data_IF_351033502106
#
_entry.id   IF_351033502106
#
_cell.length_a   1.000
_cell.length_b   1.000
_cell.length_c   1.000
_cell.angle_alpha   90.00
_cell.angle_beta   90.00
_cell.angle_gamma   90.00
#
_symmetry.space_group_name_H-M   'P 1'
#
loop_
_entity.id
_entity.type
_entity.pdbx_description
1 polymer ?
#
# COMPACT_ATOMS: atom_id res chain seq x y z
N UNK A 1 -19.10 -6.57 -10.60
CA UNK A 1 -18.27 -6.77 -9.02
C UNK A 1 -18.29 -5.95 -7.90
N UNK A 2 -18.58 -5.55 -6.77
CA UNK A 2 -18.41 -4.35 -6.48
C UNK A 2 -16.79 -4.01 -5.99
N UNK A 3 -16.12 -2.31 -5.42
CA UNK A 3 -14.92 -2.47 -5.32
C UNK A 3 -14.65 -2.92 -4.24
N UNK A 4 -13.78 -3.68 -3.88
CA UNK A 4 -13.28 -4.04 -2.06
C UNK A 4 -11.66 -3.23 -1.93
N UNK A 5 -11.63 -2.30 -1.00
CA UNK A 5 -10.76 -2.00 -0.47
C UNK A 5 -9.95 -2.70 0.51
N UNK A 6 -8.88 -2.71 0.42
CA UNK A 6 -7.69 -3.46 1.73
C UNK A 6 -7.24 -2.45 2.16
N UNK A 7 -7.10 -3.11 3.68
CA UNK A 7 -6.17 -1.77 4.67
C UNK A 7 -6.47 -0.62 4.82
N UNK A 8 -5.66 0.00 5.87
CA UNK A 8 -6.03 0.80 6.04
C UNK A 8 -5.00 2.19 6.28
N UNK A 9 -5.20 3.47 5.75
CA UNK A 9 -3.95 4.48 6.15
C UNK A 9 -4.79 5.87 7.05
N UNK A 10 -3.40 6.17 7.50
CA UNK A 10 -3.98 7.54 7.62
C UNK A 10 -4.07 8.42 7.15
N UNK A 11 -4.01 8.23 5.63
CA UNK A 11 -4.43 9.56 4.65
C UNK A 11 -5.24 9.16 3.68
N UNK A 12 -5.88 10.01 3.12
CA UNK A 12 -7.56 8.88 2.27
C UNK A 12 -6.94 8.45 1.05
N UNK A 13 -6.29 7.35 1.87
CA UNK A 13 -5.81 6.53 0.25
C UNK A 13 -6.44 4.82 0.51
N UNK A 14 -6.64 3.82 0.06
CA UNK A 14 -6.53 2.43 0.07
C UNK A 14 -5.21 1.95 -0.69
N UNK A 15 -4.36 1.02 0.64
CA UNK A 15 -3.01 -0.06 -0.10
C UNK A 15 -3.64 -0.51 -1.23
N UNK A 16 -4.48 -1.34 -0.89
CA UNK A 16 -4.92 -1.74 -2.49
C UNK A 16 -6.46 -1.43 -2.84
N UNK A 17 -6.92 -1.71 -3.99
CA UNK A 17 -8.45 -1.83 -4.44
C UNK A 17 -8.48 -2.81 -5.57
N UNK A 18 -9.50 -3.50 -5.67
CA UNK A 18 -9.93 -4.65 -6.30
C UNK A 18 -11.22 -3.93 -7.26
N UNK A 19 -10.82 -3.72 -8.26
CA UNK A 19 -12.31 -4.15 -8.87
C UNK A 19 -12.61 -4.67 -10.41
N UNK A 20 -13.36 -5.23 -10.38
CA UNK A 20 -13.27 -6.79 -11.24
C UNK A 20 -12.36 -7.62 -11.00
N UNK A 21 -11.72 -7.94 -12.10
CA UNK A 21 -10.12 -8.86 -11.83
C UNK A 21 -8.81 -8.01 -11.53
N UNK A 22 -8.91 -7.06 -11.53
CA UNK A 22 -7.34 -6.32 -11.60
C UNK A 22 -8.07 -5.61 -10.08
N UNK A 23 -6.40 -5.80 -9.54
CA UNK A 23 -5.87 -5.32 -8.14
C UNK A 23 -5.10 -3.79 -8.73
N UNK A 24 -5.51 -2.89 -8.24
CA UNK A 24 -4.23 -1.73 -8.12
C UNK A 24 -3.84 -1.30 -6.91
N UNK A 25 -2.67 -1.74 -6.96
CA UNK A 25 -1.75 -1.49 -5.43
C UNK A 25 -0.83 0.10 -5.45
N UNK A 26 -1.39 0.50 -4.25
CA UNK A 26 -0.75 2.05 -4.03
C UNK A 26 1.18 1.48 -4.37
N UNK A 27 1.48 2.98 -4.55
CA UNK A 27 3.18 2.71 -4.94
C UNK A 27 3.50 2.30 -2.96
N UNK A 28 4.53 1.42 -3.15
CA UNK A 28 4.94 0.86 -1.96
C UNK A 28 6.83 1.85 -1.74
N UNK A 29 6.65 2.02 -0.75
CA UNK A 29 7.96 2.61 -0.14
C UNK A 29 8.50 1.61 1.03
N UNK A 30 9.97 1.52 1.13
CA UNK A 30 10.33 0.36 2.18
C UNK A 30 10.26 0.98 3.61
N UNK A 31 9.13 0.97 4.21
CA UNK A 31 8.23 0.81 5.57
C UNK A 31 8.22 -0.22 6.21
N UNK A 32 8.78 -0.07 7.67
CA UNK A 32 8.78 -1.52 8.66
C UNK A 32 8.07 -1.29 8.86
N UNK A 33 7.16 -2.78 10.10
CA UNK A 33 6.36 -2.87 10.65
C UNK A 33 5.43 -1.59 11.47
N UNK A 34 6.89 -0.66 11.96
CA UNK A 34 6.48 0.11 12.81
C UNK A 34 6.09 1.79 12.06
N UNK A 35 5.87 1.17 10.53
CA UNK A 35 5.89 2.58 10.08
C UNK A 35 7.11 3.78 9.39
N UNK A 36 7.77 3.07 9.87
CA UNK A 36 9.31 3.98 9.75
C UNK A 36 9.90 3.33 8.37
N UNK A 37 10.87 4.60 7.57
CA UNK A 37 11.70 3.75 6.29
C UNK A 37 12.44 3.22 7.01
N UNK A 38 12.43 2.05 6.52
CA UNK A 38 13.72 1.24 6.19
C UNK A 38 15.28 1.84 6.07
N UNK A 39 16.16 1.79 7.38
CA UNK A 39 17.77 2.52 7.41
C UNK A 39 18.58 1.76 5.92
N UNK A 40 19.25 2.50 5.19
CA UNK A 40 19.84 2.20 3.63
C UNK A 40 19.74 3.33 2.85
N UNK A 41 20.43 2.79 1.68
CA UNK A 41 20.39 2.96 0.33
C UNK A 41 19.17 2.77 -0.22
N UNK A 42 19.65 2.48 -1.63
CA UNK A 42 18.62 2.30 -3.00
C UNK A 42 18.46 0.22 -2.85
N UNK A 43 19.57 0.03 -2.61
CA UNK A 43 19.42 -1.57 -2.43
C UNK A 43 19.25 -2.44 -1.33
N UNK A 44 19.43 -1.43 -0.34
CA UNK A 44 19.07 -2.21 1.12
C UNK A 44 17.69 -2.03 1.00
#
# INVERSE_FOLDING_TARGET
MPKQCFGTSHVPLSPAVRAGDLVYVSGQVPVGSDGIVVKGGISE
#
